data_IF_159663138900
#
_entry.id   IF_159663138900
#
_cell.length_a   1.000
_cell.length_b   1.000
_cell.length_c   1.000
_cell.angle_alpha   90.00
_cell.angle_beta   90.00
_cell.angle_gamma   90.00
#
_symmetry.space_group_name_H-M   'P 1'
#
loop_
_entity.id
_entity.type
_entity.pdbx_description
1 polymer ?
#
# COMPACT_ATOMS: atom_id res chain seq x y z
N UNK A 1 18.49 -1.37 12.66
CA UNK A 1 17.21 -1.43 12.24
C UNK A 1 16.74 0.12 11.70
N UNK A 2 16.97 0.14 10.20
CA UNK A 2 17.30 1.56 10.08
C UNK A 2 17.00 1.75 8.12
N UNK A 3 16.24 2.39 7.63
CA UNK A 3 15.83 2.28 5.86
C UNK A 3 14.55 1.84 5.74
N UNK A 4 13.96 2.89 5.30
CA UNK A 4 12.43 2.44 4.31
C UNK A 4 11.12 2.73 5.33
N UNK A 5 11.14 4.37 5.96
CA UNK A 5 9.80 4.55 6.09
C UNK A 5 9.29 5.48 5.35
N UNK A 6 9.63 6.01 3.98
CA UNK A 6 8.70 6.93 3.49
C UNK A 6 7.53 6.57 2.51
N UNK A 7 7.04 5.47 2.27
CA UNK A 7 6.14 4.79 2.40
C UNK A 7 4.57 4.78 3.14
N UNK A 8 5.70 4.29 4.34
CA UNK A 8 4.64 4.42 5.51
C UNK A 8 4.16 5.44 6.43
N UNK A 9 4.81 6.87 6.46
CA UNK A 9 5.36 8.43 7.33
C UNK A 9 3.91 8.88 5.83
N UNK A 10 4.20 8.77 4.35
CA UNK A 10 3.13 9.69 3.49
C UNK A 10 1.91 8.99 3.11
N UNK A 11 2.13 7.76 2.97
CA UNK A 11 0.99 6.99 1.77
C UNK A 11 0.30 6.22 3.13
N UNK A 12 -1.32 6.92 3.70
CA UNK A 12 -1.99 6.07 4.63
C UNK A 12 -2.49 5.30 4.57
N UNK A 13 -2.72 4.55 3.11
CA UNK A 13 -3.12 3.20 2.45
C UNK A 13 -1.98 2.19 3.08
N UNK A 14 -0.77 2.46 2.96
CA UNK A 14 0.63 1.33 3.74
C UNK A 14 0.57 1.58 5.13
N UNK A 15 0.44 2.44 5.91
CA UNK A 15 0.60 2.48 7.12
C UNK A 15 -0.69 1.74 7.67
N UNK A 16 -1.82 1.82 7.18
CA UNK A 16 -3.37 1.15 7.62
C UNK A 16 -2.96 -0.29 6.99
N UNK A 17 -2.10 -0.76 6.01
CA UNK A 17 -2.11 -2.35 5.91
C UNK A 17 -1.09 -2.76 6.76
N UNK A 18 0.11 -2.15 6.68
CA UNK A 18 0.98 -2.89 7.64
C UNK A 18 0.54 -2.91 9.05
N UNK A 19 -0.39 -1.85 9.69
CA UNK A 19 -0.61 -2.39 11.24
C UNK A 19 -1.48 -3.40 11.23
N UNK A 20 -2.52 -3.64 9.65
CA UNK A 20 -3.36 -4.77 10.17
C UNK A 20 -2.74 -6.21 10.04
N UNK A 21 -2.24 -6.15 9.36
CA UNK A 21 -1.42 -6.94 9.05
C UNK A 21 -0.46 -7.63 10.58
N UNK A 22 0.19 -6.59 10.59
CA UNK A 22 0.61 -6.96 12.11
C UNK A 22 -0.03 -6.93 13.46
N UNK A 23 -1.27 -6.44 13.56
CA UNK A 23 -2.19 -6.75 14.47
C UNK A 23 -2.78 -7.95 14.29
N UNK A 24 -2.84 -8.66 13.24
CA UNK A 24 -2.91 -9.85 13.02
C UNK A 24 -1.71 -11.40 13.49
N UNK A 25 -0.53 -10.57 14.52
CA UNK A 25 0.44 -11.43 14.54
C UNK A 25 1.28 -12.29 13.44
N UNK A 26 1.48 -11.48 12.55
CA UNK A 26 1.85 -11.81 11.12
C UNK A 26 3.11 -10.88 11.11
N UNK A 27 4.48 -11.54 10.65
CA UNK A 27 5.79 -11.03 10.48
C UNK A 27 5.88 -9.98 9.62
N UNK A 28 7.04 -8.89 10.18
CA UNK A 28 7.23 -8.23 9.59
C UNK A 28 7.72 -7.93 8.17
N UNK A 29 8.05 -9.22 7.16
CA UNK A 29 8.39 -9.36 5.99
C UNK A 29 7.31 -9.13 5.53
N UNK A 30 6.39 -10.36 5.87
CA UNK A 30 5.05 -9.89 5.01
C UNK A 30 4.28 -9.14 4.88
N UNK A 31 4.43 -7.64 6.03
CA UNK A 31 3.74 -6.85 5.91
C UNK A 31 4.37 -5.36 5.16
N UNK A 32 5.96 -6.26 4.85
CA UNK A 32 6.87 -5.47 3.65
C UNK A 32 5.97 -5.78 2.57
N UNK A 33 6.16 -6.76 2.30
CA UNK A 33 5.19 -7.24 1.03
C UNK A 33 4.13 -7.21 0.20
N UNK A 34 3.18 -6.91 1.52
CA UNK A 34 1.88 -6.60 0.99
C UNK A 34 2.11 -4.72 0.81
N UNK A 35 2.68 -3.93 1.65
CA UNK A 35 3.07 -2.33 0.97
C UNK A 35 3.87 -2.31 -0.01
N UNK A 36 4.73 -3.34 -0.67
CA UNK A 36 5.41 -3.34 -2.35
C UNK A 36 4.48 -3.37 -3.35
N UNK A 37 3.69 -4.75 -2.94
CA UNK A 37 2.60 -5.18 -3.75
C UNK A 37 1.49 -3.79 -3.81
N UNK A 38 1.14 -3.10 -3.09
CA UNK A 38 0.29 -1.82 -2.61
C UNK A 38 0.64 -0.33 -3.53
N UNK A 39 2.28 -0.50 -2.97
CA UNK A 39 2.94 0.93 -3.99
C UNK A 39 2.86 0.24 -5.83
N UNK A 40 3.51 -1.25 -5.86
CA UNK A 40 3.40 -1.17 -7.02
C UNK A 40 1.80 -1.07 -7.92
N UNK A 41 1.12 -1.52 -7.64
CA UNK A 41 -0.42 -1.62 -7.98
C UNK A 41 -0.53 -0.28 -8.44
N UNK A 42 -0.14 0.88 -7.50
CA UNK A 42 -0.17 2.52 -7.71
C UNK A 42 0.24 3.08 -8.64
N UNK A 43 1.88 2.64 -9.10
CA UNK A 43 2.48 3.02 -9.88
C UNK A 43 2.28 2.18 -11.01
N UNK A 44 1.82 1.13 -11.20
CA UNK A 44 0.74 0.96 -12.72
C UNK A 44 -0.52 1.74 -13.15
N UNK A 45 -1.17 1.46 -12.17
CA UNK A 45 -2.51 2.44 -12.38
C UNK A 45 -2.15 3.86 -12.98
N UNK A 46 -0.92 4.38 -12.44
CA UNK A 46 -0.26 6.07 -12.88
C UNK A 46 -0.25 5.64 -14.18
N UNK A 47 0.76 5.09 -14.46
CA UNK A 47 1.49 4.63 -16.01
C UNK A 47 0.45 3.92 -16.99
N UNK A 48 -1.04 3.57 -16.52
CA UNK A 48 -1.26 3.04 -17.38
C UNK A 48 -3.08 3.77 -17.77
N UNK A 49 -3.28 4.14 -16.68
CA UNK A 49 -4.62 5.55 -16.74
C UNK A 49 -3.94 7.23 -16.95
N UNK A 50 -2.85 7.26 -16.70
CA UNK A 50 -2.49 8.74 -16.49
C UNK A 50 -2.90 9.23 -15.20
N UNK A 51 -3.46 8.49 -14.12
CA UNK A 51 -4.16 9.46 -12.80
C UNK A 51 -3.22 9.61 -12.12
N UNK A 52 -3.11 10.77 -11.93
CA UNK A 52 -2.60 11.25 -10.41
C UNK A 52 -2.60 10.53 -9.48
N UNK A 53 -1.85 10.24 -8.21
CA UNK A 53 -1.98 9.77 -7.00
C UNK A 53 -2.97 10.13 -6.59
N UNK A 54 -4.17 9.90 -5.75
CA UNK A 54 -4.97 10.68 -4.66
C UNK A 54 -4.98 9.24 -3.53
N UNK A 55 -5.16 9.89 -2.44
CA UNK A 55 -4.24 9.42 -0.94
C UNK A 55 -6.25 9.03 -0.68
N UNK A 56 -7.24 9.14 -1.34
CA UNK A 56 -8.17 8.74 -1.05
C UNK A 56 -9.29 7.85 -1.75
N UNK A 57 -8.26 7.50 -3.29
CA UNK A 57 -8.89 6.29 -3.96
C UNK A 57 -9.09 4.95 -3.07
N UNK A 58 -10.12 4.75 -2.88
CA UNK A 58 -10.75 3.48 -3.54
C UNK A 58 -11.00 2.38 -3.79
N UNK A 59 -10.80 1.56 -4.23
CA UNK A 59 -10.71 0.58 -5.28
C UNK A 59 -12.35 0.30 -5.49
N UNK A 60 -12.88 0.76 -6.21
CA UNK A 60 -14.02 -0.50 -6.53
C UNK A 60 -13.85 -1.93 -7.12
N UNK A 61 -14.11 -2.45 -5.72
CA UNK A 61 -14.18 -4.00 -6.39
C UNK A 61 -15.43 -4.27 -7.39
N UNK A 62 -15.35 -3.99 -8.49
CA UNK A 62 -15.97 -4.83 -9.54
C UNK A 62 -16.84 -5.74 -8.89
N UNK A 63 -18.05 -6.05 -8.86
CA UNK A 63 -19.06 -7.44 -8.06
C UNK A 63 -19.64 -7.77 -9.74
N UNK A 64 -18.79 -8.74 -10.32
CA UNK A 64 -19.26 -9.48 -11.00
C UNK A 64 -20.34 -10.30 -10.45
#
# INVERSE_FOLDING_TARGET
MGGGQNAFKYNKGCRDTCERIVAKGKSKKLSLIAVANKLLEQAFAVAKFGLSYDENYVSVLAKE
#
